data_IF_139058648068
#
_entry.id   IF_139058648068
#
_cell.length_a   1.000
_cell.length_b   1.000
_cell.length_c   1.000
_cell.angle_alpha   90.00
_cell.angle_beta   90.00
_cell.angle_gamma   90.00
#
_symmetry.space_group_name_H-M   'P 1'
#
loop_
_entity.id
_entity.type
_entity.pdbx_description
1 polymer ?
#
# COMPACT_ATOMS: atom_id res chain seq x y z
N UNK A 1 7.98 15.80 -95.53
CA UNK A 1 7.24 16.87 -95.59
C UNK A 1 6.33 16.04 -93.75
N UNK A 2 6.95 15.84 -92.59
CA UNK A 2 6.28 16.85 -91.69
C UNK A 2 5.46 17.32 -90.89
N UNK A 3 5.04 17.01 -89.76
CA UNK A 3 3.49 16.82 -88.87
C UNK A 3 1.98 16.18 -88.81
N UNK A 4 1.91 15.44 -87.59
CA UNK A 4 2.72 15.62 -86.20
C UNK A 4 1.40 15.15 -85.53
N UNK A 5 1.68 14.69 -84.03
CA UNK A 5 1.00 14.72 -83.07
C UNK A 5 -0.77 14.05 -83.05
N UNK A 6 -0.85 13.00 -82.04
CA UNK A 6 -0.95 13.46 -80.76
C UNK A 6 -0.94 11.46 -79.79
N UNK A 7 0.09 11.96 -79.56
CA UNK A 7 0.11 11.11 -78.03
C UNK A 7 -1.36 11.34 -77.39
N UNK A 8 -1.55 9.90 -77.03
CA UNK A 8 -2.76 10.06 -75.63
C UNK A 8 -2.03 9.23 -74.75
N UNK A 9 -1.46 9.91 -74.02
CA UNK A 9 -1.47 9.38 -72.58
C UNK A 9 -2.29 9.07 -71.81
N UNK A 10 -3.27 7.86 -71.65
CA UNK A 10 -4.03 7.58 -70.73
C UNK A 10 -3.10 7.17 -69.81
N UNK A 11 -3.52 8.17 -68.70
CA UNK A 11 -2.32 8.31 -67.25
C UNK A 11 -3.57 7.58 -66.55
N UNK A 12 -3.19 6.18 -66.07
CA UNK A 12 -3.78 5.33 -65.07
C UNK A 12 -3.40 6.04 -63.84
N UNK A 13 -3.93 6.81 -62.93
CA UNK A 13 -4.40 7.19 -61.85
C UNK A 13 -4.12 6.25 -61.19
N UNK A 14 -2.99 5.50 -60.64
CA UNK A 14 -2.71 4.59 -59.69
C UNK A 14 -3.15 5.37 -58.27
N UNK A 15 -4.44 5.15 -57.96
CA UNK A 15 -4.50 5.73 -56.66
C UNK A 15 -3.74 5.17 -55.36
N UNK A 16 -2.63 5.17 -54.86
CA UNK A 16 -1.90 4.77 -53.99
C UNK A 16 -2.38 5.48 -52.66
N UNK A 17 -3.49 5.12 -52.67
CA UNK A 17 -3.74 5.49 -50.51
C UNK A 17 -2.57 4.70 -50.13
N UNK A 18 -1.54 5.94 -50.06
CA UNK A 18 -1.03 5.17 -48.48
C UNK A 18 -1.69 5.60 -47.69
N UNK A 19 -1.74 4.32 -47.32
CA UNK A 19 -2.44 4.01 -45.69
C UNK A 19 -1.25 4.53 -44.88
N UNK A 20 -1.35 5.82 -44.24
CA UNK A 20 -0.92 6.30 -42.75
C UNK A 20 -0.44 5.37 -42.32
N UNK A 21 0.95 5.34 -41.87
CA UNK A 21 0.48 4.22 -40.36
C UNK A 21 -0.34 4.41 -39.57
N UNK A 22 -1.61 3.94 -39.08
CA UNK A 22 -1.85 4.61 -37.94
C UNK A 22 -0.76 3.86 -36.81
N UNK A 23 0.16 5.48 -36.66
CA UNK A 23 0.81 5.56 -35.54
C UNK A 23 -0.19 5.89 -34.80
N UNK A 24 -0.26 4.66 -33.76
CA UNK A 24 -0.96 4.47 -33.02
C UNK A 24 -1.25 5.21 -31.44
N UNK A 25 -2.18 6.11 -31.45
CA UNK A 25 -2.18 7.01 -30.00
C UNK A 25 -1.78 6.16 -29.06
N UNK A 26 -1.03 4.93 -28.84
CA UNK A 26 -0.69 4.42 -27.63
C UNK A 26 0.64 5.12 -27.60
N UNK A 27 0.42 6.18 -26.53
CA UNK A 27 1.46 6.79 -25.31
C UNK A 27 2.34 5.33 -25.42
N UNK A 28 4.00 6.09 -24.95
CA UNK A 28 5.45 4.92 -25.18
C UNK A 28 4.97 5.13 -23.66
N UNK A 29 5.61 3.82 -23.05
CA UNK A 29 6.11 3.98 -21.60
C UNK A 29 7.35 5.36 -21.04
N UNK A 30 8.03 5.65 -22.35
CA UNK A 30 9.26 6.66 -21.82
C UNK A 30 7.87 8.16 -21.77
N UNK A 31 7.36 8.30 -22.54
CA UNK A 31 5.96 9.60 -22.74
C UNK A 31 5.49 9.38 -21.37
N UNK A 32 4.48 7.96 -21.52
CA UNK A 32 4.09 8.14 -19.70
C UNK A 32 4.55 8.42 -18.30
N UNK A 33 5.71 8.11 -18.68
CA UNK A 33 6.65 8.48 -17.32
C UNK A 33 7.37 9.88 -17.43
N UNK A 34 7.50 10.56 -18.63
CA UNK A 34 8.27 11.94 -18.42
C UNK A 34 6.87 12.66 -18.34
N UNK A 35 5.92 11.94 -19.16
CA UNK A 35 5.01 13.12 -18.02
C UNK A 35 4.34 13.36 -16.88
N UNK A 36 4.42 12.13 -16.19
CA UNK A 36 3.71 11.89 -14.91
C UNK A 36 5.21 12.67 -13.84
N UNK A 37 6.30 12.22 -14.02
CA UNK A 37 7.70 12.43 -13.34
C UNK A 37 7.49 14.08 -13.51
N UNK A 38 6.73 15.13 -14.30
CA UNK A 38 6.44 16.36 -14.83
C UNK A 38 5.25 16.84 -13.44
N UNK A 39 3.96 15.99 -13.62
CA UNK A 39 2.70 15.99 -12.97
C UNK A 39 3.34 16.23 -11.26
N UNK A 40 4.31 15.05 -11.10
CA UNK A 40 4.34 14.74 -9.55
C UNK A 40 5.28 16.20 -8.91
N UNK A 41 6.13 16.46 -9.73
CA UNK A 41 7.47 17.72 -9.50
C UNK A 41 5.52 19.53 -9.32
N UNK A 42 5.24 19.00 -10.01
CA UNK A 42 3.68 19.93 -9.92
C UNK A 42 2.61 19.81 -9.19
N UNK A 43 3.43 18.74 -7.95
CA UNK A 43 2.32 18.42 -7.31
C UNK A 43 0.93 18.10 -7.45
N UNK A 44 0.56 17.17 -8.69
CA UNK A 44 -0.65 16.88 -9.43
C UNK A 44 -0.48 15.34 -9.44
N UNK A 45 -0.59 14.67 -7.94
CA UNK A 45 -0.39 13.42 -7.55
C UNK A 45 -1.26 12.57 -7.91
N UNK A 46 -2.31 12.68 -8.04
CA UNK A 46 -3.70 11.68 -8.69
C UNK A 46 -2.95 11.55 -10.71
N UNK A 47 -2.78 12.62 -11.05
CA UNK A 47 -2.47 12.51 -12.67
C UNK A 47 -1.36 11.72 -12.65
N UNK A 48 -0.42 11.74 -11.78
CA UNK A 48 1.18 11.24 -11.83
C UNK A 48 0.43 9.77 -11.96
N UNK A 49 0.21 9.56 -10.39
CA UNK A 49 -0.22 8.25 -10.47
C UNK A 49 -0.76 7.05 -11.32
N UNK A 50 -2.03 8.08 -11.85
CA UNK A 50 -2.72 7.38 -13.55
C UNK A 50 -1.89 7.01 -14.51
N UNK A 51 -0.68 8.27 -14.79
CA UNK A 51 -0.02 8.23 -16.01
C UNK A 51 1.27 6.88 -15.59
N UNK A 52 1.87 6.90 -14.34
CA UNK A 52 2.54 5.63 -13.96
C UNK A 52 2.14 4.36 -13.59
N UNK A 53 0.95 4.39 -13.56
CA UNK A 53 0.05 2.74 -13.55
C UNK A 53 -0.01 2.33 -14.87
N UNK A 54 -0.16 3.53 -16.12
CA UNK A 54 -0.40 3.12 -17.28
C UNK A 54 0.95 2.88 -18.14
N UNK A 55 2.25 3.27 -17.77
CA UNK A 55 3.20 2.99 -17.97
C UNK A 55 3.64 1.28 -17.65
N UNK A 56 3.27 1.21 -16.29
CA UNK A 56 3.29 0.07 -15.76
C UNK A 56 2.72 -1.18 -16.33
N UNK A 57 1.67 -0.33 -16.80
CA UNK A 57 0.54 -1.65 -17.77
C UNK A 57 1.17 -1.98 -19.00
N UNK A 58 2.49 -1.18 -19.20
CA UNK A 58 2.96 -1.78 -20.23
C UNK A 58 4.45 -2.24 -20.38
N UNK A 59 5.11 -1.84 -19.28
CA UNK A 59 6.29 -2.10 -18.38
C UNK A 59 5.87 -2.68 -17.10
N UNK A 60 5.35 -3.74 -16.95
CA UNK A 60 5.29 -3.77 -14.70
C UNK A 60 6.39 -4.16 -14.48
N UNK A 61 7.83 -4.58 -14.59
CA UNK A 61 9.22 -4.77 -14.18
C UNK A 61 9.77 -3.03 -14.24
N UNK A 62 9.36 -1.76 -14.24
CA UNK A 62 10.28 -0.89 -14.03
C UNK A 62 10.10 -0.56 -12.83
N UNK A 63 11.36 -0.37 -12.35
CA UNK A 63 11.52 -0.15 -10.57
C UNK A 63 11.56 1.36 -10.91
N UNK A 64 12.14 2.49 -11.88
CA UNK A 64 12.41 3.74 -11.87
C UNK A 64 10.30 4.17 -12.02
N UNK A 65 9.62 3.58 -12.54
CA UNK A 65 8.51 3.77 -12.66
C UNK A 65 7.58 3.61 -11.48
N UNK A 66 8.06 2.44 -10.47
CA UNK A 66 7.06 1.63 -8.92
C UNK A 66 8.10 3.22 -8.16
N UNK A 67 9.18 3.28 -8.24
CA UNK A 67 9.53 4.47 -7.41
C UNK A 67 9.00 5.58 -7.60
N UNK A 68 8.48 6.13 -8.65
CA UNK A 68 7.99 7.40 -8.74
C UNK A 68 6.29 7.41 -8.66
N UNK A 69 5.51 6.20 -8.46
CA UNK A 69 4.21 5.74 -8.04
C UNK A 69 4.20 5.56 -6.53
N UNK A 70 5.31 5.23 -5.89
CA UNK A 70 5.47 5.26 -4.48
C UNK A 70 5.32 6.53 -3.92
N UNK A 71 6.40 7.27 -4.73
CA UNK A 71 6.12 8.72 -4.39
C UNK A 71 5.29 9.71 -4.95
N UNK A 72 4.27 9.56 -5.47
CA UNK A 72 2.92 9.96 -5.92
C UNK A 72 2.07 9.63 -5.01
N UNK A 73 1.84 8.48 -4.60
CA UNK A 73 1.28 7.92 -3.42
C UNK A 73 1.27 8.37 -2.39
N UNK A 74 2.75 8.37 -1.92
CA UNK A 74 3.44 9.28 -0.71
C UNK A 74 2.22 10.97 -0.77
N UNK A 75 2.60 11.57 -1.97
CA UNK A 75 2.11 13.00 -1.67
C UNK A 75 0.49 12.89 -1.78
N UNK A 76 -0.37 11.66 -2.09
CA UNK A 76 -1.16 11.38 -2.16
C UNK A 76 -2.11 10.90 -0.19
N UNK A 77 -1.04 10.56 0.27
CA UNK A 77 -1.22 10.11 1.67
C UNK A 77 -1.86 8.85 1.38
N UNK A 78 -1.88 7.97 -0.04
CA UNK A 78 -2.02 6.61 0.40
C UNK A 78 -1.02 5.93 0.95
N UNK A 79 -0.69 5.56 2.12
CA UNK A 79 0.63 4.97 2.48
C UNK A 79 0.68 3.05 2.25
N UNK A 80 -0.28 2.74 2.24
CA UNK A 80 -0.44 0.92 1.55
C UNK A 80 -0.02 0.64 0.16
N UNK A 81 -0.47 1.55 -0.23
CA UNK A 81 0.08 1.83 -2.16
C UNK A 81 1.14 2.29 -2.55
N UNK A 82 1.42 3.32 -1.60
CA UNK A 82 3.23 4.14 -2.01
C UNK A 82 4.26 2.75 -1.26
N UNK A 83 3.71 2.17 0.00
CA UNK A 83 4.78 0.61 -0.04
C UNK A 83 4.18 -0.16 -0.52
N UNK A 84 3.36 -0.92 -1.69
CA UNK A 84 3.54 -1.54 -2.11
C UNK A 84 4.27 -1.54 -3.60
N UNK A 85 3.91 -0.02 -3.81
CA UNK A 85 5.17 0.44 -5.06
C UNK A 85 6.79 0.19 -5.05
N UNK A 86 7.25 1.09 -3.71
CA UNK A 86 8.48 0.71 -3.25
C UNK A 86 9.25 -0.84 -3.17
N UNK A 87 8.17 -1.51 -2.60
CA UNK A 87 8.64 -2.69 -2.10
C UNK A 87 8.59 -3.73 -3.62
N UNK A 88 7.80 -3.77 -4.27
CA UNK A 88 8.12 -3.58 -5.92
C UNK A 88 9.04 -3.34 -6.34
N UNK A 89 9.37 -2.29 -6.08
CA UNK A 89 11.15 -1.04 -7.00
C UNK A 89 12.19 -2.13 -5.89
N UNK A 90 12.10 -2.76 -4.87
CA UNK A 90 13.04 -2.92 -4.08
C UNK A 90 13.04 -4.45 -4.69
N UNK A 91 12.26 -5.27 -5.06
CA UNK A 91 12.35 -6.34 -5.41
C UNK A 91 13.24 -6.80 -6.33
N UNK A 92 13.00 -5.92 -7.71
CA UNK A 92 13.35 -6.04 -8.97
C UNK A 92 15.32 -4.87 -8.86
N UNK A 93 15.10 -4.35 -7.87
CA UNK A 93 16.11 -3.54 -7.45
C UNK A 93 16.69 -3.54 -6.48
N UNK A 94 17.08 -4.25 -5.59
CA UNK A 94 17.02 -4.12 -4.08
C UNK A 94 18.18 -3.15 -3.40
N UNK A 95 19.24 -2.54 -4.31
CA UNK A 95 19.85 -1.24 -3.77
C UNK A 95 19.14 0.10 -4.56
N UNK A 96 18.06 0.35 -4.61
CA UNK A 96 17.39 1.27 -5.06
C UNK A 96 16.98 2.13 -4.08
N UNK A 97 17.72 3.15 -3.80
CA UNK A 97 17.98 4.03 -2.36
C UNK A 97 16.85 4.87 -2.36
N UNK A 98 16.21 4.99 -2.94
CA UNK A 98 14.95 6.57 -3.18
C UNK A 98 14.05 5.21 -2.73
N UNK A 99 13.83 3.66 -3.13
CA UNK A 99 12.85 3.24 -2.60
C UNK A 99 13.01 2.81 -0.83
N UNK A 100 14.44 2.61 -0.92
CA UNK A 100 14.26 2.18 0.51
C UNK A 100 14.33 3.67 1.59
N UNK A 101 14.24 5.27 1.23
CA UNK A 101 13.91 6.14 1.47
C UNK A 101 12.78 5.89 1.77
N UNK A 102 11.22 6.00 0.59
CA UNK A 102 10.44 5.42 0.45
C UNK A 102 9.89 5.08 1.75
N UNK A 103 10.03 3.44 1.57
CA UNK A 103 9.84 3.34 2.55
C UNK A 103 9.72 3.29 4.31
N UNK A 104 11.22 3.92 4.52
CA UNK A 104 11.20 4.71 5.47
C UNK A 104 9.90 5.62 5.86
N UNK A 105 9.91 6.61 4.66
CA UNK A 105 8.83 7.50 4.94
C UNK A 105 7.80 7.10 5.33
N UNK A 106 7.15 5.91 4.56
CA UNK A 106 6.48 5.47 4.59
C UNK A 106 5.95 4.91 6.09
N UNK A 107 6.51 4.38 6.93
CA UNK A 107 6.81 4.05 8.35
C UNK A 107 6.83 5.06 9.25
N UNK A 108 7.54 6.35 8.76
CA UNK A 108 7.60 7.57 9.67
C UNK A 108 5.66 7.91 9.47
N UNK A 109 5.33 8.01 8.71
CA UNK A 109 4.28 8.76 8.15
C UNK A 109 2.96 8.21 8.64
N UNK A 110 2.91 6.04 8.76
CA UNK A 110 2.44 5.30 9.45
C UNK A 110 2.09 5.54 10.82
N UNK A 111 3.17 6.01 11.50
CA UNK A 111 3.56 6.30 12.78
C UNK A 111 4.51 5.03 13.14
N UNK A 112 4.53 4.34 12.59
CA UNK A 112 5.60 2.63 12.68
C UNK A 112 7.27 3.35 12.86
N UNK A 113 7.31 4.35 14.19
CA UNK A 113 8.53 5.22 14.21
C UNK A 113 9.92 3.90 14.45
N UNK A 114 9.65 2.72 15.28
CA UNK A 114 10.58 1.76 15.77
C UNK A 114 10.59 0.73 14.50
N UNK A 115 10.05 1.23 13.10
CA UNK A 115 10.46 0.31 11.81
C UNK A 115 11.08 1.74 11.38
N UNK A 116 10.42 2.32 11.13
CA UNK A 116 10.77 4.00 9.94
C UNK A 116 12.65 3.97 10.47
N UNK A 117 12.92 4.17 11.87
CA UNK A 117 14.44 4.84 12.24
C UNK A 117 15.09 3.93 12.25
N UNK A 118 15.47 2.82 11.52
CA UNK A 118 17.12 2.21 10.86
C UNK A 118 17.05 1.81 10.15
N UNK A 119 15.48 2.09 9.50
CA UNK A 119 15.78 2.43 7.58
C UNK A 119 16.36 3.56 7.50
N UNK A 120 15.49 4.55 7.75
CA UNK A 120 16.20 5.76 7.58
C UNK A 120 17.57 6.29 7.93
N UNK A 121 18.11 5.51 9.08
CA UNK A 121 19.69 5.69 9.79
C UNK A 121 20.54 4.66 8.31
N UNK A 122 20.18 3.59 7.68
CA UNK A 122 20.89 2.79 6.88
C UNK A 122 20.48 3.30 5.41
N UNK A 123 20.10 4.39 4.92
CA UNK A 123 19.50 5.40 3.77
C UNK A 123 20.64 6.38 4.13
N UNK A 124 20.44 7.11 5.28
CA UNK A 124 21.56 8.25 5.68
C UNK A 124 23.03 7.89 5.88
N UNK A 125 23.76 6.61 6.40
CA UNK A 125 24.70 5.89 6.31
C UNK A 125 24.92 5.59 5.04
N UNK A 126 24.61 5.29 3.91
CA UNK A 126 24.66 4.56 2.99
C UNK A 126 25.18 6.25 1.97
N UNK A 127 24.21 6.82 1.92
CA UNK A 127 24.57 8.59 1.48
C UNK A 127 24.43 9.76 1.86
N UNK A 128 25.77 9.73 2.60
CA UNK A 128 25.94 10.82 4.06
C UNK A 128 25.52 11.96 3.16
N UNK A 129 25.53 12.49 2.03
CA UNK A 129 24.96 13.48 1.58
C UNK A 129 23.78 13.78 1.46
N UNK A 130 22.69 12.60 1.23
CA UNK A 130 21.39 13.15 1.49
C UNK A 130 20.90 13.79 2.64
N UNK A 131 20.37 15.11 1.91
CA UNK A 131 19.81 15.84 2.89
C UNK A 131 18.68 15.50 3.87
N UNK A 132 18.05 14.91 2.85
CA UNK A 132 16.38 14.55 2.97
C UNK A 132 16.35 13.40 3.95
N UNK A 133 17.12 12.26 3.84
CA UNK A 133 17.69 11.18 4.91
C UNK A 133 18.07 11.11 6.12
N UNK A 134 19.08 12.22 5.95
CA UNK A 134 18.93 13.18 7.56
C UNK A 134 17.87 13.98 8.49
N UNK A 135 17.24 14.52 7.19
CA UNK A 135 16.01 15.28 7.92
C UNK A 135 15.11 14.14 8.28
N UNK A 136 14.67 13.33 8.18
CA UNK A 136 14.26 11.70 7.97
C UNK A 136 14.63 11.40 9.69
N UNK A 137 15.75 11.24 9.50
CA UNK A 137 15.99 10.62 11.03
C UNK A 137 15.81 11.41 11.88
N UNK A 138 16.28 12.82 11.83
CA UNK A 138 15.89 13.73 12.93
C UNK A 138 14.28 13.66 13.46
N UNK A 139 13.89 13.86 12.22
CA UNK A 139 11.96 13.93 12.43
C UNK A 139 11.71 12.94 13.60
N UNK A 140 11.83 11.40 12.56
CA UNK A 140 11.97 10.59 13.55
C UNK A 140 12.18 10.79 15.13
N UNK A 141 13.49 10.82 15.25
CA UNK A 141 14.04 10.48 16.50
C UNK A 141 13.32 12.18 17.81
N UNK A 142 12.85 13.19 17.09
CA UNK A 142 11.90 14.17 17.50
C UNK A 142 10.77 13.64 17.87
N UNK A 143 10.24 12.86 17.26
CA UNK A 143 8.73 12.30 17.26
C UNK A 143 8.73 11.63 18.08
N UNK A 144 9.42 10.56 18.47
CA UNK A 144 10.12 8.98 19.71
C UNK A 144 10.12 10.14 21.11
N UNK A 145 11.07 11.35 21.11
CA UNK A 145 11.33 12.00 22.45
C UNK A 145 10.05 12.32 23.24
N UNK A 146 9.05 13.40 22.07
CA UNK A 146 8.02 13.75 22.04
C UNK A 146 6.97 12.42 22.49
N UNK A 147 6.99 11.52 21.85
CA UNK A 147 5.76 10.46 21.93
C UNK A 147 6.29 9.89 23.78
N UNK A 148 7.49 9.55 24.20
CA UNK A 148 8.05 9.63 24.98
C UNK A 148 8.23 10.44 26.20
N UNK A 149 7.77 11.90 26.40
CA UNK A 149 7.88 13.15 27.02
C UNK A 149 5.77 13.10 27.00
N UNK A 150 5.42 13.06 26.29
CA UNK A 150 4.19 13.15 26.41
C UNK A 150 3.89 12.35 28.04
N UNK A 151 3.25 12.41 29.04
CA UNK A 151 2.82 10.98 30.13
C UNK A 151 2.31 10.22 29.30
N UNK A 152 2.55 9.00 29.17
CA UNK A 152 2.32 7.68 29.27
C UNK A 152 0.39 8.44 29.81
N UNK A 153 -1.05 8.15 29.18
CA UNK A 153 -1.50 8.59 30.20
C UNK A 153 -2.20 7.32 31.33
N UNK A 154 -1.72 8.61 32.71
CA UNK A 154 -1.69 7.53 33.78
C UNK A 154 -2.21 6.19 33.49
N UNK A 155 -2.00 4.62 33.30
CA UNK A 155 -2.64 3.92 33.17
C UNK A 155 -3.34 3.87 34.48
N UNK A 156 -4.79 4.28 34.84
CA UNK A 156 -4.93 3.83 35.44
C UNK A 156 -5.61 2.66 35.58
N UNK A 157 -5.14 2.03 36.19
CA UNK A 157 -4.62 0.59 36.84
C UNK A 157 -6.38 -0.10 36.53
N UNK A 158 -6.92 0.66 35.54
CA UNK A 158 -8.16 -0.24 35.18
C UNK A 158 -8.53 -0.08 33.44
N UNK A 159 -7.75 -0.59 32.91
CA UNK A 159 -7.77 -1.23 31.55
C UNK A 159 -7.39 -2.26 31.22
N UNK A 160 -6.86 -2.93 32.12
CA UNK A 160 -6.98 -4.76 32.11
C UNK A 160 -8.53 -5.19 31.84
N UNK A 161 -9.16 -5.26 30.34
CA UNK A 161 -9.97 -6.14 30.03
C UNK A 161 -10.02 -7.32 30.58
N UNK A 162 -10.44 -7.08 31.74
CA UNK A 162 -11.24 -8.19 31.81
C UNK A 162 -12.16 -8.58 31.25
N UNK A 163 -11.59 -9.58 30.33
CA UNK A 163 -12.85 -10.19 29.73
C UNK A 163 -14.50 -10.23 30.67
N UNK A 164 -14.94 -9.53 29.72
CA UNK A 164 -16.60 -9.30 30.17
C UNK A 164 -16.62 -10.80 31.44
N UNK A 165 -16.32 -10.93 32.46
CA UNK A 165 -16.93 -12.08 33.76
C UNK A 165 -18.17 -12.91 33.04
N UNK A 166 -18.05 -13.46 32.00
CA UNK A 166 -19.32 -13.96 31.41
C UNK A 166 -18.91 -14.85 32.35
N UNK A 167 -20.38 -14.71 33.02
CA UNK A 167 -21.02 -16.17 34.53
C UNK A 167 -20.39 -17.08 33.82
N UNK A 168 -19.77 -18.74 34.32
CA UNK A 168 -19.82 -19.58 33.33
C UNK A 168 -21.07 -20.08 33.19
N UNK A 169 -21.48 -20.31 32.16
CA UNK A 169 -22.83 -20.99 31.76
C UNK A 169 -23.01 -22.17 32.86
N UNK A 170 -24.20 -21.83 33.85
CA UNK A 170 -24.30 -22.71 34.97
C UNK A 170 -24.98 -24.35 34.74
N UNK A 171 -25.50 -24.36 33.03
CA UNK A 171 -26.43 -25.73 32.33
C UNK A 171 -25.00 -26.73 32.82
N UNK A 172 -24.15 -26.99 32.27
CA UNK A 172 -22.95 -27.78 32.67
C UNK A 172 -22.63 -28.74 33.84
N UNK A 173 -22.86 -27.75 34.80
CA UNK A 173 -22.49 -27.91 36.08
C UNK A 173 -23.74 -28.44 36.97
N UNK A 174 -24.76 -27.65 36.62
CA UNK A 174 -26.40 -27.92 37.09
C UNK A 174 -26.64 -29.58 36.81
N UNK A 175 -26.10 -29.95 35.29
CA UNK A 175 -26.41 -31.36 34.86
C UNK A 175 -26.06 -32.45 35.37
N UNK A 176 -24.75 -32.04 35.49
CA UNK A 176 -23.59 -33.33 36.14
C UNK A 176 -23.92 -33.26 37.72
N UNK A 177 -24.45 -32.16 38.28
CA UNK A 177 -25.30 -32.34 39.80
C UNK A 177 -26.41 -33.15 39.71
N UNK A 178 -27.13 -32.51 38.90
CA UNK A 178 -28.43 -33.75 38.92
C UNK A 178 -28.03 -34.77 38.26
N UNK A 179 -27.35 -35.08 37.94
CA UNK A 179 -26.94 -36.55 37.19
C UNK A 179 -26.52 -37.64 38.50
N UNK A 180 -25.70 -36.86 39.60
CA UNK A 180 -24.86 -37.41 40.64
C UNK A 180 -26.12 -37.82 41.38
N UNK A 181 -27.11 -36.63 41.87
CA UNK A 181 -28.39 -36.79 42.65
C UNK A 181 -29.03 -37.55 42.50
N UNK A 182 -29.57 -37.69 41.05
CA UNK A 182 -29.84 -38.73 39.92
C UNK A 182 -29.45 -40.19 40.98
N UNK A 183 -28.54 -40.57 40.21
CA UNK A 183 -27.61 -41.37 40.96
C UNK A 183 -27.47 -42.50 42.07
N UNK A 184 -27.47 -41.39 43.22
CA UNK A 184 -27.47 -41.49 44.49
C UNK A 184 -29.00 -41.14 45.17
N UNK A 185 -30.24 -41.74 44.51
CA UNK A 185 -31.50 -41.52 44.52
C UNK A 185 -32.07 -40.73 45.15
N UNK A 186 -31.29 -39.99 44.82
CA UNK A 186 -32.30 -38.25 45.66
C UNK A 186 -33.13 -37.58 44.70
N UNK A 187 -33.66 -38.18 44.43
CA UNK A 187 -34.80 -37.65 42.66
C UNK A 187 -35.59 -36.17 43.50
N UNK A 188 -35.89 -36.13 44.32
CA UNK A 188 -36.33 -34.70 44.42
C UNK A 188 -35.43 -33.50 44.78
N UNK A 189 -34.26 -33.94 44.91
CA UNK A 189 -33.38 -32.71 45.02
C UNK A 189 -32.43 -32.36 43.19
N UNK A 190 -32.36 -33.95 42.41
CA UNK A 190 -32.16 -34.18 41.03
C UNK A 190 -33.03 -32.96 39.97
N UNK A 191 -33.96 -33.05 40.59
CA UNK A 191 -35.75 -32.37 39.99
C UNK A 191 -35.00 -30.84 39.81
N UNK A 192 -35.28 -30.43 41.27
CA UNK A 192 -34.44 -28.91 41.73
C UNK A 192 -33.39 -28.25 40.67
N UNK A 193 -32.54 -29.03 40.93
CA UNK A 193 -31.12 -28.93 40.05
C UNK A 193 -31.87 -28.73 38.20
N UNK A 194 -32.18 -29.78 37.89
CA UNK A 194 -32.74 -29.63 36.28
C UNK A 194 -33.41 -28.43 35.48
N UNK A 195 -34.55 -27.75 37.15
CA UNK A 195 -35.25 -27.20 36.52
C UNK A 195 -34.08 -25.33 36.51
N UNK A 196 -33.11 -25.71 37.66
CA UNK A 196 -32.39 -24.50 37.25
C UNK A 196 -31.40 -24.32 36.39
N UNK A 197 -31.36 -25.53 35.34
CA UNK A 197 -30.65 -25.73 34.33
C UNK A 197 -31.10 -25.22 33.42
N UNK A 198 -32.88 -24.79 33.33
CA UNK A 198 -33.77 -24.67 31.96
C UNK A 198 -34.40 -23.62 31.97
N UNK A 199 -33.70 -22.67 32.87
CA UNK A 199 -33.88 -21.43 33.14
C UNK A 199 -32.84 -20.45 32.89
#
# INVERSE_FOLDING_TARGET
MRRGRRLSFAACLILAVAAAPAASLAQTVDELYASAVKARQAQHFDEAADLLRRALALKPDNADALVQLGFAELGRNNLPAARDAFSRALSIAPTYRDASFGVAEVEFRSGNMDAALPLAEQVAEVDPANADAAKLVDNIRKAKRAAASKPKPAVTAQAVMKKPHRRPDPVPGLMEEGRRLRQAGRLPEAEKVYRRALR
#
